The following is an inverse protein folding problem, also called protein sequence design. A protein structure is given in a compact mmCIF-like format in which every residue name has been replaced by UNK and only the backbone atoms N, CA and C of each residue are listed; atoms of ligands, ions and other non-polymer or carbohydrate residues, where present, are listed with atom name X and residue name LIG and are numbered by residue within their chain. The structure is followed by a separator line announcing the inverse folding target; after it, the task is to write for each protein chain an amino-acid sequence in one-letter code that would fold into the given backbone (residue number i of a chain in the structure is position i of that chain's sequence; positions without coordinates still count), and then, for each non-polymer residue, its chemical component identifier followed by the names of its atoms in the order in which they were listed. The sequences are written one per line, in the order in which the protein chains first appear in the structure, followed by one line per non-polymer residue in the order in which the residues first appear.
data_IF_262331379181
#
_entry.id   IF_262331379181
#
_cell.length_a   1.000
_cell.length_b   1.000
_cell.length_c   1.000
_cell.angle_alpha   90.00
_cell.angle_beta   90.00
_cell.angle_gamma   90.00
#
_symmetry.space_group_name_H-M   'P 1'
#
loop_
_entity.id
_entity.type
_entity.pdbx_description
1 polymer ?
#
# COMPACT_ATOMS: atom_id res chain seq x y z
N UNK A 1 -5.54 -2.49 17.84
CA UNK A 1 -4.74 -1.60 17.20
C UNK A 1 -4.73 -2.10 15.29
N UNK A 2 -5.82 -0.75 15.33
CA UNK A 2 -6.00 -0.75 13.69
C UNK A 2 -5.40 0.41 12.75
N UNK A 3 -4.70 0.84 13.24
CA UNK A 3 -3.71 1.94 12.82
C UNK A 3 -2.81 2.36 12.92
N UNK A 4 -2.01 3.26 11.99
CA UNK A 4 -0.73 3.51 12.57
C UNK A 4 0.14 3.48 11.01
N UNK A 5 1.05 3.14 11.43
CA UNK A 5 2.32 3.53 10.10
C UNK A 5 2.44 2.28 9.07
N UNK A 6 2.64 1.25 9.38
CA UNK A 6 2.29 -0.13 8.67
C UNK A 6 1.52 0.09 7.71
N UNK A 7 0.71 0.33 7.61
CA UNK A 7 -0.43 -0.45 6.66
C UNK A 7 -0.02 0.68 5.08
N UNK A 8 0.10 1.77 5.50
CA UNK A 8 0.25 2.89 4.25
C UNK A 8 1.84 2.85 4.29
N UNK A 9 2.62 2.53 4.92
CA UNK A 9 3.90 1.64 4.69
C UNK A 9 4.24 1.15 3.94
N UNK A 10 3.63 -0.16 4.10
CA UNK A 10 3.20 -1.67 2.90
C UNK A 10 3.36 -1.24 1.89
N UNK A 11 1.67 -0.39 1.55
CA UNK A 11 1.47 -0.06 0.43
C UNK A 11 2.53 0.95 -0.29
N UNK A 12 2.72 1.59 -0.03
CA UNK A 12 3.79 2.52 -0.32
C UNK A 12 5.07 1.70 -1.07
N UNK A 13 5.66 0.38 0.08
CA UNK A 13 6.41 -0.49 -0.54
C UNK A 13 5.85 -1.14 -1.79
N UNK A 14 5.00 -1.53 -1.57
CA UNK A 14 4.07 -2.23 -2.76
C UNK A 14 4.27 -1.62 -4.49
N UNK A 15 3.62 -0.50 -4.14
CA UNK A 15 3.46 0.51 -5.30
C UNK A 15 5.31 0.79 -6.01
N UNK A 16 6.53 1.27 -4.78
CA UNK A 16 7.56 1.46 -5.50
C UNK A 16 8.05 -0.01 -6.08
N UNK A 17 7.96 -1.25 -5.81
CA UNK A 17 8.13 -2.69 -6.45
C UNK A 17 7.43 -2.80 -7.53
N UNK A 18 6.36 -2.02 -7.38
CA UNK A 18 5.30 -2.30 -9.56
C UNK A 18 6.29 -0.82 -9.93
N UNK A 19 6.46 0.24 -9.65
CA UNK A 19 7.19 1.04 -9.77
C UNK A 19 8.62 1.22 -10.56
N UNK A 20 9.46 0.19 -9.93
CA UNK A 20 10.94 -0.68 -10.19
C UNK A 20 10.80 -0.45 -12.06
N UNK A 21 9.43 -1.62 -12.22
CA UNK A 21 9.63 -2.47 -13.69
C UNK A 21 9.14 -0.85 -14.84
N UNK A 22 8.86 -0.19 -13.84
CA UNK A 22 8.36 1.25 -15.04
C UNK A 22 9.49 2.03 -15.41
N UNK A 23 9.65 3.01 -16.43
CA UNK A 23 10.37 3.75 -17.13
C UNK A 23 10.35 4.47 -16.24
N UNK A 24 12.11 5.81 -16.08
CA UNK A 24 11.70 7.03 -15.15
C UNK A 24 11.01 7.83 -15.40
N UNK A 25 10.46 7.75 -16.63
CA UNK A 25 9.41 9.29 -17.18
C UNK A 25 7.84 9.10 -16.44
N UNK A 26 7.69 7.89 -16.34
CA UNK A 26 6.44 7.33 -15.67
C UNK A 26 6.48 7.64 -14.37
N UNK A 27 7.39 7.50 -13.29
CA UNK A 27 7.70 7.26 -12.13
C UNK A 27 7.13 8.64 -11.78
N UNK A 28 7.27 9.42 -12.06
CA UNK A 28 7.46 11.00 -11.22
C UNK A 28 5.63 10.91 -11.01
N UNK A 29 5.51 11.23 -12.47
CA UNK A 29 3.41 11.46 -12.14
C UNK A 29 2.78 10.61 -11.75
N UNK A 30 2.78 9.27 -11.67
CA UNK A 30 3.10 8.54 -10.69
C UNK A 30 3.31 8.43 -9.63
N UNK A 31 4.11 9.02 -8.95
CA UNK A 31 4.59 9.51 -7.71
C UNK A 31 3.42 10.73 -7.12
N UNK A 32 3.80 11.81 -8.49
CA UNK A 32 2.44 13.30 -8.03
C UNK A 32 1.21 12.69 -7.75
N UNK A 33 0.38 11.62 -8.85
CA UNK A 33 -0.41 10.64 -8.59
C UNK A 33 -0.72 10.73 -7.29
N UNK A 34 -0.03 9.56 -6.64
CA UNK A 34 -0.12 9.46 -4.83
C UNK A 34 0.15 9.93 -3.95
N UNK A 35 0.97 11.27 -4.60
CA UNK A 35 0.88 12.46 -3.52
C UNK A 35 -0.38 13.09 -3.52
N UNK A 36 -1.18 13.57 -4.76
CA UNK A 36 -2.09 14.26 -4.82
C UNK A 36 -3.27 13.25 -3.98
N UNK A 37 -3.78 11.99 -4.43
CA UNK A 37 -4.49 11.15 -3.71
C UNK A 37 -4.36 11.20 -2.49
N UNK A 38 -3.42 11.05 -2.19
CA UNK A 38 -3.01 11.05 -0.42
C UNK A 38 -3.27 12.13 0.17
N UNK A 39 -3.13 12.99 0.12
CA UNK A 39 -3.59 14.45 0.38
C UNK A 39 -4.58 15.00 0.30
N UNK A 40 -5.74 14.37 -0.66
CA UNK A 40 -6.97 14.59 -0.42
C UNK A 40 -7.72 13.59 0.32
N UNK A 41 -7.47 12.10 0.07
CA UNK A 41 -8.10 11.51 0.99
C UNK A 41 -7.48 11.31 2.56
N UNK A 42 -6.56 12.35 2.72
CA UNK A 42 -6.27 12.53 4.11
C UNK A 42 -7.07 13.15 4.93
N UNK A 43 -7.95 14.17 4.35
CA UNK A 43 -8.60 15.13 4.72
C UNK A 43 -9.99 14.60 4.84
N UNK A 44 -10.70 13.38 4.46
CA UNK A 44 -11.64 13.22 4.11
C UNK A 44 -12.21 12.65 5.30
N UNK A 45 -13.21 13.14 6.25
CA UNK A 45 -13.39 12.17 7.58
C UNK A 45 -14.74 11.41 7.30
N UNK A 46 -14.09 10.52 7.12
CA UNK A 46 -15.10 9.10 7.35
C UNK A 46 -15.78 8.20 8.80
N UNK A 47 -17.28 8.14 8.36
CA UNK A 47 -18.16 7.85 9.08
C UNK A 47 -17.55 6.10 9.89
N UNK A 48 -17.61 6.04 10.82
CA UNK A 48 -17.24 4.74 11.50
C UNK A 48 -17.52 3.57 11.24
N UNK A 49 -18.52 3.18 10.84
CA UNK A 49 -19.27 2.27 9.51
C UNK A 49 -18.34 1.75 8.75
N UNK A 50 -17.48 2.52 7.98
CA UNK A 50 -16.77 2.57 6.72
C UNK A 50 -14.89 1.80 7.04
N UNK A 51 -14.70 2.14 8.94
CA UNK A 51 -13.48 1.61 9.48
C UNK A 51 -13.13 0.51 9.28
N UNK A 52 -13.97 -0.68 9.22
CA UNK A 52 -13.52 -1.88 8.60
C UNK A 52 -12.92 -2.17 6.97
N UNK A 53 -14.07 -0.96 6.25
CA UNK A 53 -13.88 -1.52 4.89
C UNK A 53 -12.56 -0.95 4.04
N UNK A 54 -12.16 0.28 5.41
CA UNK A 54 -11.05 1.37 5.11
C UNK A 54 -9.61 0.24 4.92
N UNK A 55 -9.65 -0.63 6.40
CA UNK A 55 -8.90 -1.31 6.52
C UNK A 55 -8.47 -2.64 5.97
N UNK A 56 -9.74 -3.16 5.32
CA UNK A 56 -9.61 -4.49 4.43
C UNK A 56 -8.94 -3.48 3.01
N UNK A 57 -9.72 -2.76 2.66
CA UNK A 57 -9.12 -2.11 1.12
C UNK A 57 -7.64 -1.61 1.22
N UNK A 58 -7.24 -1.01 2.22
CA UNK A 58 -5.59 -1.16 2.10
C UNK A 58 -4.82 -2.16 1.99
N UNK A 59 -5.47 -2.86 2.75
CA UNK A 59 -4.67 -4.67 2.52
C UNK A 59 -4.93 -5.49 1.22
N UNK A 60 -6.39 -5.15 0.55
CA UNK A 60 -6.38 -5.71 -0.75
C UNK A 60 -5.75 -4.88 -1.60
N UNK A 61 -5.60 -3.30 -1.63
CA UNK A 61 -4.72 -2.75 -1.92
C UNK A 61 -3.19 -2.84 -1.89
N UNK A 62 -2.68 -3.34 -1.17
CA UNK A 62 -1.03 -3.85 -0.80
C UNK A 62 -1.01 -5.30 -1.81
N UNK A 63 -1.84 -6.20 -1.79
CA UNK A 63 -2.01 -7.07 -3.16
C UNK A 63 -1.48 -6.91 -3.98
N UNK A 64 -3.22 -6.10 -4.61
CA UNK A 64 -2.75 -5.56 -6.21
C UNK A 64 -1.44 -5.16 -6.15
N UNK A 65 -1.60 -3.76 -5.35
CA UNK A 65 0.17 -3.47 -5.89
C UNK A 65 1.17 -4.24 -5.87
N UNK A 66 1.40 -4.84 -4.86
CA UNK A 66 2.42 -6.38 -5.51
C UNK A 66 2.54 -7.00 -6.34
N UNK A 67 1.05 -7.61 -6.72
CA UNK A 67 0.77 -8.31 -7.91
C UNK A 67 0.93 -7.60 -9.32
N UNK A 68 1.23 -6.11 -9.25
CA UNK A 68 0.86 -5.40 -10.72
C UNK A 68 3.04 -5.52 -10.52
N UNK A 69 3.40 -5.83 -9.69
CA UNK A 69 5.00 -6.50 -10.41
C UNK A 69 5.08 -7.28 -11.50
N UNK A 70 3.92 -8.04 -11.56
CA UNK A 70 3.83 -9.54 -12.35
C UNK A 70 3.42 -8.83 -14.44
N UNK A 71 2.55 -7.71 -13.79
CA UNK A 71 2.38 -6.71 -15.36
C UNK A 71 2.98 -6.03 -15.74
N UNK A 72 3.06 -6.50 -17.08
CA UNK A 72 3.84 -5.12 -18.32
C UNK A 72 3.26 -4.26 -18.37
N UNK A 73 2.14 -4.29 -17.99
CA UNK A 73 1.04 -2.98 -18.19
C UNK A 73 1.28 -1.44 -17.49
N UNK A 74 2.39 -2.25 -16.46
CA UNK A 74 2.59 -0.82 -15.47
C UNK A 74 3.71 -0.06 -15.67
N UNK A 75 4.14 -1.00 -16.88
CA UNK A 75 5.36 0.43 -17.30
C UNK A 75 4.63 1.40 -18.52
N UNK A 76 3.06 1.60 -18.72
CA UNK A 76 2.51 2.35 -19.40
C UNK A 76 2.14 3.54 -18.18
N UNK A 77 2.03 4.76 -18.44
CA UNK A 77 1.57 5.54 -17.69
C UNK A 77 0.53 5.74 -17.10
N UNK A 78 -0.75 5.61 -17.85
CA UNK A 78 -1.67 5.57 -17.01
C UNK A 78 -2.04 4.56 -16.29
N UNK A 79 -2.02 3.41 -16.17
CA UNK A 79 -1.84 2.09 -15.33
C UNK A 79 -1.12 3.19 -14.35
N UNK A 80 0.34 3.21 -14.47
CA UNK A 80 1.04 3.57 -13.04
C UNK A 80 0.80 4.50 -12.70
N UNK A 81 -0.15 5.78 -12.78
CA UNK A 81 -0.95 6.43 -12.09
C UNK A 81 -1.95 5.90 -12.18
N UNK A 82 -2.71 5.20 -12.30
CA UNK A 82 -4.31 4.39 -11.75
C UNK A 82 -3.91 4.07 -10.50
N UNK A 83 -2.45 2.86 -10.68
CA UNK A 83 -1.88 1.95 -9.21
C UNK A 83 -1.48 2.89 -8.00
N UNK A 84 -1.06 4.42 -8.55
CA UNK A 84 -0.44 4.88 -7.56
C UNK A 84 -1.59 6.01 -6.92
N UNK A 85 -2.23 6.21 -7.61
CA UNK A 85 -3.87 7.37 -7.27
C UNK A 85 -4.19 6.26 -6.06
N UNK A 86 -4.92 5.16 -6.34
CA UNK A 86 -5.11 3.61 -5.90
C UNK A 86 -4.61 3.64 -4.35
N UNK A 87 -3.42 4.05 -4.32
CA UNK A 87 -2.44 3.62 -3.80
C UNK A 87 -2.39 4.75 -2.79
N UNK A 88 -2.26 6.37 -2.83
CA UNK A 88 -2.84 7.30 -2.30
C UNK A 88 -4.53 7.57 -1.31
N UNK A 89 -4.90 7.08 -2.41
CA UNK A 89 -6.57 7.07 -1.64
C UNK A 89 -6.39 6.08 -0.30
N UNK A 90 -6.74 4.99 -0.45
CA UNK A 90 -6.19 4.26 0.72
C UNK A 90 -5.30 4.37 1.61
N UNK A 91 -4.04 4.90 1.73
CA UNK A 91 -3.10 5.33 2.74
C UNK A 91 -3.23 6.82 3.12
N UNK A 92 -3.83 7.84 2.52
CA UNK A 92 -4.59 8.71 2.81
C UNK A 92 -5.77 8.57 3.70
N UNK A 93 -6.78 7.38 3.59
CA UNK A 93 -8.06 6.81 4.11
C UNK A 93 -7.85 6.19 5.36
N UNK A 94 -6.42 5.64 5.62
CA UNK A 94 -6.41 4.42 6.55
C UNK A 94 -5.74 5.27 7.27
N UNK A 95 -5.00 6.44 7.09
CA UNK A 95 -4.51 7.40 7.91
C UNK A 95 -5.28 8.38 8.59
N UNK A 96 -6.44 8.81 7.87
CA UNK A 96 -7.51 9.96 8.68
C UNK A 96 -8.05 9.34 9.39
N UNK A 97 -8.27 7.59 9.47
CA UNK A 97 -8.94 6.76 11.00
C UNK A 97 -8.59 6.88 12.01
N UNK A 98 -7.00 6.40 11.45
CA UNK A 98 -6.08 6.29 12.18
C UNK A 98 -5.48 7.08 13.65
N UNK A 99 -6.11 8.85 13.21
CA UNK A 99 -5.79 9.92 13.52
C UNK A 99 -4.05 10.25 14.45
N UNK A 100 -3.32 10.18 13.07
CA UNK A 100 -1.75 10.43 13.43
C UNK A 100 -1.78 11.35 11.85
N UNK A 101 -1.25 11.77 11.44
CA UNK A 101 -1.62 12.61 10.08
C UNK A 101 0.19 12.29 10.01
N UNK A 102 1.72 12.30 11.27
CA UNK A 102 2.49 11.70 11.05
C UNK A 102 2.66 10.71 10.64
N UNK A 103 1.69 9.53 10.81
CA UNK A 103 2.05 8.41 9.94
C UNK A 103 1.94 8.46 8.69
N UNK A 104 1.31 9.02 7.54
CA UNK A 104 1.19 9.10 6.38
C UNK A 104 3.17 9.61 5.51
N UNK A 105 3.04 10.96 6.70
CA UNK A 105 4.12 11.39 6.12
C UNK A 105 5.19 10.79 6.67
N UNK A 106 5.67 10.01 7.38
CA UNK A 106 6.84 8.76 7.45
C UNK A 106 6.89 8.02 6.12
N UNK A 107 5.01 7.62 5.92
CA UNK A 107 5.09 6.08 5.04
C UNK A 107 5.73 6.80 3.49
N UNK A 108 5.16 8.26 3.00
CA UNK A 108 5.13 8.81 2.06
C UNK A 108 6.65 8.58 1.14
N UNK A 109 7.97 8.68 1.83
CA UNK A 109 9.16 8.40 1.25
C UNK A 109 9.16 7.25 1.07
N UNK A 110 9.03 5.97 1.53
CA UNK A 110 8.91 4.99 1.46
C UNK A 110 8.50 4.59 0.00
N UNK A 111 7.50 5.20 -0.63
CA UNK A 111 7.93 5.36 -2.05
C UNK A 111 8.62 5.02 -3.28
N UNK A 112 9.67 6.26 -2.52
CA UNK A 112 11.59 6.74 -3.51
C UNK A 112 11.72 5.60 -2.91
N UNK A 113 11.36 4.63 -2.94
CA UNK A 113 12.49 3.02 -3.14
C UNK A 113 11.83 2.93 -4.29
N UNK A 114 11.09 2.86 -5.18
CA UNK A 114 10.70 2.77 -6.58
C UNK A 114 12.44 3.60 -7.37
N UNK A 115 13.05 4.16 -6.95
CA UNK A 115 14.39 4.60 -7.47
C UNK A 115 15.66 3.03 -7.62
N UNK A 116 15.51 3.25 -6.01
CA UNK A 116 16.80 2.18 -5.92
C UNK A 116 16.46 0.65 -6.25
N UNK A 117 15.34 0.41 -6.13
CA UNK A 117 14.31 -0.71 -6.95
C UNK A 117 14.51 -0.66 -8.25
N UNK A 118 14.20 -0.12 -8.69
CA UNK A 118 14.76 0.32 -9.94
C UNK A 118 15.95 -0.08 -10.93
N UNK A 119 16.88 0.51 -9.98
CA UNK A 119 18.51 0.43 -10.64
C UNK A 119 18.56 -0.86 -10.09
N UNK A 120 18.08 -1.88 -9.12
CA UNK A 120 18.18 -3.48 -9.00
C UNK A 120 17.58 -3.78 -10.00
N UNK A 121 16.47 -3.59 -10.76
CA UNK A 121 15.94 -4.14 -11.51
C UNK A 121 17.07 -4.02 -13.29
N UNK A 122 17.08 -2.98 -13.40
CA UNK A 122 18.20 -2.57 -14.33
C UNK A 122 19.86 -3.24 -14.31
N UNK A 123 20.01 -3.72 -13.32
CA UNK A 123 20.84 -4.51 -12.67
C UNK A 123 20.62 -6.08 -12.85
N UNK A 124 19.73 -6.48 -13.29
CA UNK A 124 18.94 -8.11 -13.34
C UNK A 124 18.69 -8.45 -12.10
N UNK A 125 18.93 -7.73 -11.25
CA UNK A 125 17.97 -7.58 -9.75
C UNK A 125 16.69 -7.99 -9.87
N UNK A 126 15.79 -7.86 -10.73
CA UNK A 126 14.70 -8.22 -10.98
C UNK A 126 13.45 -9.25 -10.29
N UNK A 127 14.04 -10.25 -10.06
CA UNK A 127 13.90 -11.49 -9.22
C UNK A 127 13.53 -11.35 -7.61
N UNK A 128 14.55 -10.48 -7.06
CA UNK A 128 14.26 -10.16 -6.12
C UNK A 128 13.09 -9.43 -5.10
N UNK A 129 12.82 -8.28 -6.56
CA UNK A 129 11.68 -7.58 -6.11
C UNK A 129 10.60 -8.49 -6.45
N UNK A 130 10.86 -9.35 -6.96
CA UNK A 130 9.35 -10.20 -7.34
C UNK A 130 9.02 -11.49 -6.19
N UNK A 131 10.00 -11.58 -5.53
CA UNK A 131 10.15 -12.31 -4.24
C UNK A 131 9.47 -11.37 -3.14
N UNK A 132 10.37 -10.24 -2.90
CA UNK A 132 9.70 -9.46 -2.04
C UNK A 132 8.27 -9.06 -1.93
N UNK A 133 8.02 -8.91 -2.86
CA UNK A 133 6.08 -8.41 -3.57
C UNK A 133 5.34 -9.64 -3.27
N UNK A 134 5.85 -11.03 -2.92
CA UNK A 134 5.17 -12.33 -2.84
C UNK A 134 4.86 -12.27 -1.46
N UNK A 135 6.42 -11.79 -1.10
CA UNK A 135 6.17 -11.83 0.79
C UNK A 135 5.60 -10.89 1.41
N UNK A 136 5.28 -9.62 0.75
CA UNK A 136 4.47 -8.35 1.08
C UNK A 136 3.05 -8.86 0.87
N UNK A 137 2.82 -9.71 -0.40
CA UNK A 137 1.08 -10.09 -0.74
C UNK A 137 0.53 -11.49 0.46
N UNK A 138 1.56 -12.48 1.00
CA UNK A 138 1.94 -13.15 1.88
C UNK A 138 1.22 -12.65 3.48
N UNK A 139 2.24 -11.11 3.47
CA UNK A 139 1.41 -10.65 5.15
C UNK A 139 0.68 -9.85 4.76
N UNK A 140 0.14 -9.31 4.12
CA UNK A 140 -1.03 -8.84 3.49
C UNK A 140 -2.18 -9.43 3.70
N UNK A 141 -2.52 -10.69 2.91
CA UNK A 141 -3.59 -11.80 2.70
C UNK A 141 -3.75 -12.56 4.34
N UNK A 142 -2.83 -12.31 5.44
CA UNK A 142 -2.22 -13.08 6.62
C UNK A 142 -2.83 -11.82 7.44
N UNK A 143 -2.65 -10.86 7.09
CA UNK A 143 -2.95 -9.82 8.41
C UNK A 143 -4.35 -9.51 8.28
N UNK A 144 -4.85 -9.31 6.77
CA UNK A 144 -6.53 -9.29 6.45
C UNK A 144 -7.12 -10.47 7.13
N UNK A 145 -6.71 -11.43 6.98
CA UNK A 145 -7.24 -12.73 7.48
C UNK A 145 -7.67 -12.89 8.48
N UNK A 146 -6.17 -12.50 9.89
CA UNK A 146 -6.43 -12.47 11.20
C UNK A 146 -7.78 -12.28 11.75
N UNK A 147 -8.20 -11.15 11.55
CA UNK A 147 -9.87 -11.26 12.79
C UNK A 147 -10.90 -11.81 12.39
N UNK A 148 -10.79 -12.84 10.98
CA UNK A 148 -11.41 -13.49 10.41
C UNK A 148 -11.38 -14.74 11.33
N UNK A 149 -10.25 -15.47 11.74
CA UNK A 149 -9.92 -16.48 12.28
C UNK A 149 -9.71 -16.42 13.99
N UNK A 150 -10.84 -16.74 14.60
CA UNK A 150 -11.09 -17.45 16.19
C UNK A 150 -10.18 -17.49 16.82
N UNK A 151 -9.87 -16.65 17.79
CA UNK A 151 -8.00 -17.38 18.41
C UNK A 151 -8.73 -18.12 19.21
N UNK A 152 -8.57 -19.80 19.16
CA UNK A 152 -8.68 -20.80 20.51
C UNK A 152 -8.15 -19.87 21.84
N UNK A 153 -8.86 -20.01 22.84
CA UNK A 153 -8.66 -19.55 24.41
C UNK A 153 -8.70 -18.38 24.40
N UNK A 154 -9.26 -17.38 23.60
CA UNK A 154 -10.02 -15.92 24.08
C UNK A 154 -11.66 -16.18 24.07
N UNK A 155 -11.97 -16.67 24.63
CA UNK A 155 -13.39 -16.62 25.26
C UNK A 155 -13.70 -15.40 25.50
N UNK A 156 -14.64 -14.34 24.78
CA UNK A 156 -15.34 -13.24 24.98
C UNK A 156 -16.16 -12.56 26.07
N UNK A 157 -15.24 -13.61 27.09
CA UNK A 157 -15.83 -13.13 28.44
C UNK A 157 -15.11 -11.96 29.15
N UNK A 158 -14.92 -10.67 28.67
CA UNK A 158 -14.01 -9.94 28.92
C UNK A 158 -14.62 -8.47 28.36
N UNK A 159 -15.72 -9.12 27.63
CA UNK A 159 -16.39 -7.57 26.31
C UNK A 159 -17.97 -7.30 27.21
N UNK A 160 -18.40 -7.69 28.57
CA UNK A 160 -18.89 -7.03 29.29
C UNK A 160 -18.45 -6.22 30.10
#
# INVERSE_FOLDING_TARGET
MRGGFWPPALLCAALAFALAFAPVRVRLPALLALLVAAAVASRISFPAAWHEAIFAGVWASVVVAALAVHRREVGLLVPAMLLAANTGIWAGAVTAISGSDRDLLRALPIALLAFPAGWVVAHRGGLAIKVLASWLIAVAILVAALPMVATPGYAPDHME
#
